data_IF_769667064412
#
_entry.id   IF_769667064412
#
_cell.length_a   1.000
_cell.length_b   1.000
_cell.length_c   1.000
_cell.angle_alpha   90.00
_cell.angle_beta   90.00
_cell.angle_gamma   90.00
#
_symmetry.space_group_name_H-M   'P 1'
#
loop_
_entity.id
_entity.type
_entity.pdbx_description
1 polymer ?
#
# COMPACT_ATOMS: atom_id res chain seq x y z
N UNK A 1 -13.62 -26.99 9.19
CA UNK A 1 -11.94 -26.64 9.38
C UNK A 1 -11.06 -25.39 8.27
N UNK A 2 -11.24 -26.13 6.66
CA UNK A 2 -10.35 -25.57 6.15
C UNK A 2 -10.84 -23.92 5.53
N UNK A 3 -12.17 -23.38 5.88
CA UNK A 3 -12.41 -22.07 5.69
C UNK A 3 -11.85 -21.48 7.00
N UNK A 4 -11.50 -21.88 7.98
CA UNK A 4 -11.16 -20.78 9.46
C UNK A 4 -9.89 -21.05 9.14
N UNK A 5 -8.96 -21.98 8.59
CA UNK A 5 -7.67 -21.88 8.26
C UNK A 5 -7.30 -21.06 7.28
N UNK A 6 -8.36 -20.75 6.19
CA UNK A 6 -7.95 -20.20 4.79
C UNK A 6 -8.35 -18.10 5.92
N UNK A 7 -9.09 -18.12 6.25
CA UNK A 7 -9.91 -17.10 5.98
C UNK A 7 -8.90 -15.99 7.85
N UNK A 8 -8.49 -16.70 8.79
CA UNK A 8 -7.93 -16.77 9.79
C UNK A 8 -6.96 -16.03 8.89
N UNK A 9 -5.91 -16.20 7.76
CA UNK A 9 -5.21 -15.82 7.09
C UNK A 9 -5.52 -14.70 6.07
N UNK A 10 -6.12 -15.08 5.41
CA UNK A 10 -6.63 -13.90 4.30
C UNK A 10 -7.11 -13.06 4.78
N UNK A 11 -8.02 -12.94 6.05
CA UNK A 11 -8.27 -11.30 6.31
C UNK A 11 -7.33 -10.27 6.97
N UNK A 12 -6.64 -10.87 7.99
CA UNK A 12 -5.56 -10.32 7.98
C UNK A 12 -5.17 -10.00 6.72
N UNK A 13 -4.31 -10.52 5.73
CA UNK A 13 -3.96 -10.46 4.28
C UNK A 13 -4.15 -9.47 4.08
N UNK A 14 -5.75 -9.11 4.19
CA UNK A 14 -6.41 -7.94 3.04
C UNK A 14 -5.78 -6.47 3.80
N UNK A 15 -5.37 -6.56 5.12
CA UNK A 15 -5.07 -5.29 5.74
C UNK A 15 -3.70 -5.20 5.26
N UNK A 16 -2.97 -6.54 5.33
CA UNK A 16 -1.52 -6.02 4.93
C UNK A 16 -1.44 -5.26 3.24
N UNK A 17 -2.15 -5.50 2.58
CA UNK A 17 -1.97 -4.69 1.49
C UNK A 17 -2.68 -3.27 1.48
N UNK A 18 -3.99 -3.54 2.15
CA UNK A 18 -4.55 -1.72 2.32
C UNK A 18 -3.85 -0.99 2.81
N UNK A 19 -2.85 -1.15 4.22
CA UNK A 19 -2.39 -0.32 5.62
C UNK A 19 -1.33 0.21 4.33
N UNK A 20 -0.52 -0.21 3.70
CA UNK A 20 0.60 0.51 3.03
C UNK A 20 -0.24 1.50 2.24
N UNK A 21 -1.30 1.30 1.33
CA UNK A 21 -1.68 2.18 0.40
C UNK A 21 -2.37 3.56 1.25
N UNK A 22 -3.08 3.58 2.63
CA UNK A 22 -3.32 4.26 3.39
C UNK A 22 -1.76 5.11 4.48
N UNK A 23 -0.94 4.82 4.28
CA UNK A 23 0.25 5.20 4.52
C UNK A 23 0.79 5.89 3.50
N UNK A 24 0.74 5.50 2.46
CA UNK A 24 1.12 6.51 1.23
C UNK A 24 0.07 7.67 0.74
N UNK A 25 -1.24 7.70 1.16
CA UNK A 25 -2.12 8.78 1.13
C UNK A 25 -2.09 9.45 2.43
N UNK A 26 -1.85 9.17 3.67
CA UNK A 26 -1.34 10.52 4.75
C UNK A 26 -0.27 10.47 4.65
N UNK A 27 0.92 10.24 4.04
CA UNK A 27 2.58 11.10 3.85
C UNK A 27 2.11 12.06 2.99
N UNK A 28 1.16 11.70 1.33
CA UNK A 28 1.66 12.54 0.10
C UNK A 28 0.15 13.10 -0.29
N UNK A 29 -0.66 13.15 0.60
CA UNK A 29 -2.24 13.64 0.48
C UNK A 29 -1.89 15.21 0.84
N UNK A 30 -1.38 15.03 2.25
CA UNK A 30 -0.81 16.37 3.10
C UNK A 30 0.08 17.48 2.50
N UNK A 31 0.71 16.92 1.35
CA UNK A 31 2.18 17.29 0.25
C UNK A 31 1.18 18.42 -0.52
N UNK A 32 0.32 18.11 -1.10
CA UNK A 32 -0.46 18.49 -2.31
C UNK A 32 -1.73 19.24 -1.33
N UNK A 33 -1.98 19.47 -0.16
CA UNK A 33 -2.94 20.38 0.79
C UNK A 33 -2.10 21.19 1.48
N UNK A 34 -0.92 21.78 1.14
CA UNK A 34 0.13 22.47 1.62
C UNK A 34 0.00 22.26 3.19
N UNK A 35 -0.51 21.88 3.91
CA UNK A 35 -0.44 21.64 5.43
C UNK A 35 -0.09 20.26 5.67
N UNK A 36 0.00 20.10 7.39
CA UNK A 36 0.04 18.71 7.93
C UNK A 36 -0.92 17.74 7.87
N UNK A 37 -1.31 16.53 7.90
CA UNK A 37 -1.95 15.72 8.48
C UNK A 37 -2.88 16.00 9.75
N UNK A 38 -3.71 16.49 9.62
CA UNK A 38 -4.84 16.62 10.68
C UNK A 38 -5.29 15.24 11.39
N UNK A 39 -4.75 15.49 12.74
CA UNK A 39 -4.89 14.69 13.69
C UNK A 39 -3.98 12.96 13.64
N UNK A 40 -2.82 13.52 12.87
CA UNK A 40 -2.02 12.58 12.65
C UNK A 40 -1.48 11.12 13.65
N UNK A 41 -1.67 11.22 15.05
CA UNK A 41 -1.91 10.86 16.07
C UNK A 41 -3.07 9.63 16.63
N UNK A 42 -4.38 10.25 16.08
CA UNK A 42 -5.16 9.77 15.65
C UNK A 42 -5.36 9.03 14.66
N UNK A 43 -4.46 9.33 13.61
CA UNK A 43 -4.65 8.14 12.29
C UNK A 43 -3.42 7.53 12.69
N UNK A 44 -2.65 7.02 13.33
CA UNK A 44 -1.38 6.46 13.99
C UNK A 44 -2.42 4.82 14.67
N UNK A 45 -3.06 5.83 15.85
CA UNK A 45 -3.87 5.08 16.90
C UNK A 45 -4.53 4.16 16.06
N UNK A 46 -5.34 4.70 14.81
CA UNK A 46 -6.98 4.06 14.35
C UNK A 46 -5.18 3.13 13.32
N UNK A 47 -4.69 2.98 12.82
CA UNK A 47 -3.89 2.35 12.08
C UNK A 47 -3.15 1.12 12.37
N UNK A 48 -2.95 1.40 14.07
CA UNK A 48 -2.70 0.44 14.62
C UNK A 48 -3.80 -0.47 15.17
N UNK A 49 -4.49 0.18 15.61
CA UNK A 49 -6.05 -0.26 15.75
C UNK A 49 -6.54 -1.83 15.11
N UNK A 50 -6.79 -0.79 13.96
CA UNK A 50 -6.95 -1.70 12.41
C UNK A 50 -5.98 -2.79 12.28
N UNK A 51 -4.85 -2.85 12.89
CA UNK A 51 -3.85 -4.25 12.66
C UNK A 51 -4.28 -4.88 13.17
N UNK A 52 -4.98 -4.70 14.92
CA UNK A 52 -4.62 -5.44 15.47
C UNK A 52 -6.21 -6.30 16.00
N UNK A 53 -7.25 -5.25 15.47
CA UNK A 53 -8.65 -5.50 15.12
C UNK A 53 -8.71 -6.70 13.66
N UNK A 54 -7.81 -7.10 13.08
CA UNK A 54 -7.95 -7.17 11.40
C UNK A 54 -7.47 -8.78 11.43
N UNK A 55 -7.05 -9.60 13.00
CA UNK A 55 -6.36 -10.82 13.75
C UNK A 55 -8.06 -11.40 13.76
N UNK A 56 -8.77 -10.64 14.65
CA UNK A 56 -10.15 -11.22 15.21
C UNK A 56 -11.55 -10.82 14.61
N UNK A 57 -11.69 -10.69 13.24
CA UNK A 57 -13.24 -10.51 12.13
C UNK A 57 -12.85 -11.49 11.37
N UNK A 58 -12.17 -12.61 11.24
CA UNK A 58 -12.33 -13.07 9.93
C UNK A 58 -13.35 -14.35 9.57
N UNK A 59 -14.28 -14.67 10.73
CA UNK A 59 -15.36 -15.40 10.85
C UNK A 59 -16.58 -14.69 10.10
N UNK A 60 -16.16 -13.50 9.82
CA UNK A 60 -17.58 -12.45 8.74
C UNK A 60 -17.83 -13.04 7.27
N UNK A 61 -16.43 -13.99 6.66
CA UNK A 61 -16.51 -14.42 5.64
C UNK A 61 -17.07 -15.63 5.70
N UNK A 62 -17.71 -16.50 6.89
CA UNK A 62 -18.35 -17.44 7.19
C UNK A 62 -19.51 -17.50 7.79
N UNK A 63 -20.54 -16.22 7.41
CA UNK A 63 -21.59 -15.89 8.15
C UNK A 63 -22.65 -17.10 7.87
N UNK A 64 -22.82 -16.93 6.20
CA UNK A 64 -23.77 -18.16 5.60
C UNK A 64 -23.24 -19.56 5.49
N UNK A 65 -22.42 -19.79 6.60
CA UNK A 65 -22.44 -21.35 6.74
C UNK A 65 -22.76 -22.47 7.55
N UNK A 66 -23.82 -21.85 8.56
CA UNK A 66 -24.33 -22.15 9.91
C UNK A 66 -23.66 -22.88 10.84
N UNK A 67 -22.83 -21.58 11.28
CA UNK A 67 -22.17 -21.70 12.37
C UNK A 67 -23.01 -21.16 13.71
N UNK A 68 -22.89 -21.55 14.83
CA UNK A 68 -23.39 -20.85 15.89
C UNK A 68 -23.59 -19.35 16.29
N UNK A 69 -25.31 -19.07 16.78
CA UNK A 69 -25.49 -17.75 16.97
C UNK A 69 -24.88 -16.83 17.44
N UNK A 70 -24.09 -17.73 18.86
CA UNK A 70 -23.12 -16.59 19.80
C UNK A 70 -21.86 -16.01 18.84
N UNK A 71 -21.29 -16.94 17.87
CA UNK A 71 -20.19 -16.73 17.15
C UNK A 71 -20.44 -15.66 15.91
N UNK A 72 -21.60 -15.98 15.02
CA UNK A 72 -22.26 -14.85 14.46
C UNK A 72 -22.75 -12.97 15.37
N UNK A 73 -23.41 -13.46 16.08
CA UNK A 73 -23.18 -11.74 17.08
C UNK A 73 -21.67 -11.46 17.28
N UNK A 74 -20.85 -12.04 17.76
CA UNK A 74 -19.50 -11.66 18.32
C UNK A 74 -18.91 -11.08 17.02
N UNK A 75 -18.52 -11.62 15.97
CA UNK A 75 -17.85 -11.58 14.86
C UNK A 75 -18.66 -10.01 14.13
N UNK A 76 -19.85 -10.50 13.82
CA UNK A 76 -20.84 -9.20 13.41
C UNK A 76 -20.40 -7.74 14.30
N UNK A 77 -20.21 -7.80 15.43
CA UNK A 77 -20.00 -6.95 16.22
C UNK A 77 -18.82 -6.37 16.23
N UNK A 78 -17.44 -7.30 16.11
CA UNK A 78 -16.35 -7.01 15.98
C UNK A 78 -16.14 -6.25 14.58
N UNK A 79 -16.77 -6.47 13.50
CA UNK A 79 -16.15 -6.41 12.36
C UNK A 79 -17.48 -4.89 12.14
N UNK A 80 -18.13 -4.82 12.92
CA UNK A 80 -18.54 -3.47 12.71
C UNK A 80 -18.01 -2.24 13.79
N UNK A 81 -17.13 -2.56 14.77
CA UNK A 81 -16.04 -1.54 15.76
C UNK A 81 -14.77 -1.56 14.58
N UNK A 82 -14.92 -2.25 13.63
CA UNK A 82 -13.55 -1.82 12.79
C UNK A 82 -13.90 -0.75 11.66
N UNK A 83 -14.90 -0.44 11.54
CA UNK A 83 -15.15 0.61 10.89
C UNK A 83 -14.77 1.92 11.57
N UNK A 84 -14.90 2.22 13.01
CA UNK A 84 -14.52 3.77 13.64
C UNK A 84 -13.17 3.57 13.20
N UNK A 85 -12.16 2.95 13.29
CA UNK A 85 -10.77 3.45 13.15
C UNK A 85 -10.40 3.90 11.31
N UNK A 86 -11.44 3.08 10.69
CA UNK A 86 -11.21 3.71 9.04
C UNK A 86 -12.03 4.90 9.00
N UNK A 87 -13.08 5.36 9.58
CA UNK A 87 -13.68 6.19 9.76
C UNK A 87 -12.98 7.81 10.46
N UNK A 88 -11.98 7.25 11.18
CA UNK A 88 -10.73 8.41 12.12
C UNK A 88 -9.86 8.61 10.53
N UNK A 89 -9.45 7.55 10.49
CA UNK A 89 -8.19 8.45 8.99
C UNK A 89 -9.31 8.63 8.06
N UNK A 90 -10.49 8.21 7.58
CA UNK A 90 -11.38 9.23 6.17
C UNK A 90 -11.32 10.17 6.79
N UNK A 91 -11.77 10.78 7.72
CA UNK A 91 -12.70 12.41 8.20
C UNK A 91 -10.93 13.02 8.47
N UNK A 92 -10.00 12.73 9.04
CA UNK A 92 -8.74 13.19 8.73
C UNK A 92 -8.50 13.47 7.36
N UNK A 93 -8.34 12.60 6.59
CA UNK A 93 -7.87 13.38 5.68
C UNK A 93 -8.66 14.37 4.57
N UNK A 94 -10.43 14.20 4.79
CA UNK A 94 -11.23 14.97 4.22
C UNK A 94 -11.12 16.66 4.97
N UNK A 95 -10.30 16.41 6.38
CA UNK A 95 -10.39 17.80 7.11
C UNK A 95 -8.67 18.25 6.87
N UNK A 96 -8.20 17.47 6.57
CA UNK A 96 -6.34 18.09 5.88
C UNK A 96 -6.72 18.80 4.17
N UNK A 97 -7.52 18.34 3.59
CA UNK A 97 -8.06 18.53 2.47
C UNK A 97 -8.75 20.16 2.61
N UNK A 98 -9.77 19.95 3.85
CA UNK A 98 -10.55 21.21 4.09
C UNK A 98 -10.07 22.15 4.33
N UNK A 99 -8.85 22.09 5.21
CA UNK A 99 -8.36 23.27 6.37
C UNK A 99 -6.85 23.32 5.00
N UNK A 100 -6.20 22.68 4.66
CA UNK A 100 -5.60 22.70 3.52
C UNK A 100 -5.68 23.92 2.37
N UNK A 101 -5.22 24.24 1.59
CA UNK A 101 -4.71 24.46 0.27
C UNK A 101 -4.65 23.66 -0.74
N UNK A 102 -5.63 23.07 -1.99
CA UNK A 102 -5.46 21.72 -2.46
C UNK A 102 -5.06 22.26 -3.97
N UNK A 103 -3.53 22.14 -3.88
CA UNK A 103 -2.83 21.92 -5.81
C UNK A 103 -3.26 20.85 -5.93
N UNK A 104 -4.10 21.08 -7.36
CA UNK A 104 -4.72 20.05 -7.84
C UNK A 104 -3.78 19.41 -9.41
N UNK A 105 -2.75 18.41 -8.68
CA UNK A 105 -2.23 17.64 -9.37
C UNK A 105 -2.54 16.25 -9.51
N UNK A 106 -1.71 15.41 -10.54
CA UNK A 106 -2.57 14.52 -10.68
C UNK A 106 -2.39 13.50 -9.35
N UNK A 107 -1.48 13.21 -8.69
CA UNK A 107 -1.61 12.65 -7.62
C UNK A 107 -2.45 13.21 -7.10
N UNK A 108 -3.05 14.23 -6.25
CA UNK A 108 -3.62 14.55 -6.01
C UNK A 108 -5.24 14.27 -6.08
N UNK A 109 -5.30 14.18 -7.32
CA UNK A 109 -7.16 13.44 -7.95
C UNK A 109 -6.78 12.28 -7.71
N UNK A 110 -6.19 11.51 -7.22
CA UNK A 110 -5.54 9.91 -6.95
C UNK A 110 -5.61 9.59 -5.75
N UNK A 111 -5.34 10.45 -4.69
CA UNK A 111 -5.67 10.67 -3.05
C UNK A 111 -6.92 10.91 -2.88
N UNK A 112 -7.44 12.08 -3.58
CA UNK A 112 -8.93 12.55 -3.35
C UNK A 112 -9.93 11.45 -3.80
N UNK A 113 -9.46 10.62 -5.09
CA UNK A 113 -10.22 9.51 -5.31
C UNK A 113 -10.56 7.96 -4.53
N UNK A 114 -9.01 8.32 -3.85
CA UNK A 114 -8.82 7.23 -2.89
C UNK A 114 -9.99 6.91 -1.66
N UNK A 115 -10.28 8.04 -1.12
CA UNK A 115 -10.54 8.78 -0.19
C UNK A 115 -12.15 8.52 -0.84
N UNK A 116 -12.80 9.04 -1.89
CA UNK A 116 -13.91 8.67 -2.40
C UNK A 116 -14.41 6.98 -2.35
N UNK A 117 -13.39 6.30 -2.33
CA UNK A 117 -13.64 4.44 -3.00
C UNK A 117 -13.05 4.20 -2.11
N UNK A 118 -12.92 4.32 -0.69
CA UNK A 118 -12.70 4.13 0.41
C UNK A 118 -14.02 4.11 1.35
N UNK A 119 -14.72 5.51 1.30
CA UNK A 119 -15.87 6.14 1.60
C UNK A 119 -17.19 4.90 1.11
N UNK A 120 -17.03 4.67 -0.41
CA UNK A 120 -18.40 3.43 -0.84
C UNK A 120 -17.80 1.74 -0.42
N UNK A 121 -16.75 1.90 -0.21
CA UNK A 121 -16.26 0.22 -0.32
C UNK A 121 -16.82 0.60 1.41
N UNK A 122 -16.14 1.26 2.25
CA UNK A 122 -16.95 1.23 3.56
C UNK A 122 -18.10 0.85 4.14
N UNK A 123 -18.99 1.92 3.44
CA UNK A 123 -20.39 1.90 3.50
C UNK A 123 -20.79 0.31 3.49
N UNK A 124 -20.64 0.20 2.19
CA UNK A 124 -21.28 -1.82 1.62
C UNK A 124 -20.13 -2.56 2.31
N UNK A 125 -19.39 -2.83 3.28
CA UNK A 125 -18.81 -3.20 4.54
C UNK A 125 -19.59 -3.13 5.57
N UNK A 126 -19.96 -2.11 5.86
CA UNK A 126 -20.51 -2.04 7.28
C UNK A 126 -21.54 -2.86 6.84
N UNK A 127 -22.43 -3.02 5.35
CA UNK A 127 -23.70 -3.66 5.10
C UNK A 127 -22.97 -5.43 5.45
N UNK A 128 -21.93 -5.30 4.79
CA UNK A 128 -21.85 -7.06 4.68
C UNK A 128 -21.57 -7.70 6.21
N UNK A 129 -20.95 -6.56 6.76
CA UNK A 129 -20.53 -6.88 8.63
C UNK A 129 -22.56 -7.16 8.90
N UNK A 130 -23.40 -7.25 8.70
CA UNK A 130 -24.41 -7.49 9.09
C UNK A 130 -25.21 -8.43 8.70
N UNK A 131 -25.00 -9.76 9.30
CA UNK A 131 -25.17 -11.30 9.39
C UNK A 131 -26.50 -11.15 8.92
N UNK A 132 -27.61 -10.57 8.92
CA UNK A 132 -28.94 -10.49 8.51
C UNK A 132 -28.58 -10.11 7.05
N UNK A 133 -28.16 -9.14 6.80
CA UNK A 133 -28.01 -8.54 5.20
C UNK A 133 -27.08 -9.41 4.60
N UNK A 134 -26.38 -9.82 5.20
CA UNK A 134 -24.91 -10.82 4.52
C UNK A 134 -25.55 -11.93 4.17
N UNK A 135 -26.60 -12.49 5.21
CA UNK A 135 -27.43 -13.90 4.46
C UNK A 135 -28.13 -13.82 2.85
N UNK A 136 -27.98 -12.59 2.83
CA UNK A 136 -29.12 -12.33 1.27
C UNK A 136 -27.71 -11.43 0.28
N UNK A 137 -26.75 -10.79 0.58
CA UNK A 137 -25.68 -10.54 -0.08
C UNK A 137 -24.98 -11.76 -0.34
N UNK A 138 -24.57 -12.79 0.38
CA UNK A 138 -23.23 -13.61 0.53
C UNK A 138 -23.69 -14.70 -0.57
N UNK A 139 -22.15 -14.17 -1.66
CA UNK A 139 -21.60 -14.85 -3.06
C UNK A 139 -22.66 -14.08 -3.79
N UNK A 140 -23.02 -12.94 -3.89
CA UNK A 140 -23.48 -12.54 -4.91
C UNK A 140 -22.45 -10.97 -5.49
N UNK A 141 -22.96 -10.35 -6.65
CA UNK A 141 -22.19 -9.58 -6.93
C UNK A 141 -22.11 -8.02 -6.07
N UNK A 142 -23.12 -8.30 -5.27
CA UNK A 142 -23.01 -7.14 -4.10
C UNK A 142 -21.40 -7.09 -3.01
N UNK A 143 -21.31 -8.74 -2.97
CA UNK A 143 -19.98 -9.22 -2.43
C UNK A 143 -18.76 -8.30 -3.12
N UNK A 144 -18.69 -9.00 -4.35
CA UNK A 144 -17.89 -8.76 -5.67
C UNK A 144 -17.44 -7.42 -5.81
N UNK A 145 -18.85 -6.58 -5.67
CA UNK A 145 -18.55 -4.66 -5.71
C UNK A 145 -17.62 -4.86 -4.74
N UNK A 146 -18.01 -4.70 -3.41
CA UNK A 146 -17.84 -4.54 -2.47
C UNK A 146 -16.32 -4.30 -2.23
N UNK A 147 -15.87 -5.86 -2.36
CA UNK A 147 -14.21 -5.98 -2.53
C UNK A 147 -13.46 -5.25 -3.41
N UNK A 148 -14.08 -5.11 -5.06
CA UNK A 148 -13.80 -4.04 -5.88
C UNK A 148 -13.35 -3.11 -5.04
N UNK A 149 -13.80 -2.35 -4.28
CA UNK A 149 -13.84 -0.86 -3.86
C UNK A 149 -12.81 -0.95 -2.74
N UNK A 150 -12.95 -1.93 -1.48
CA UNK A 150 -12.29 -1.71 -0.36
C UNK A 150 -10.81 -2.94 -0.56
N UNK A 151 -10.41 -3.50 -1.59
CA UNK A 151 -9.39 -4.18 -2.15
C UNK A 151 -8.26 -3.87 -3.24
N UNK A 152 -9.42 -3.38 -4.50
CA UNK A 152 -8.92 -2.85 -5.88
C UNK A 152 -8.74 -1.55 -6.06
N UNK A 153 -9.94 -0.69 -5.72
CA UNK A 153 -10.24 0.74 -5.61
C UNK A 153 -9.24 1.22 -5.02
N UNK A 154 -9.30 1.31 -3.87
CA UNK A 154 -8.17 1.77 -2.45
C UNK A 154 -6.73 1.66 -2.97
N UNK A 155 -6.39 0.40 -3.02
CA UNK A 155 -5.23 0.38 -3.23
C UNK A 155 -4.77 0.49 -5.10
N UNK A 156 -5.55 0.52 -5.81
CA UNK A 156 -4.89 0.96 -7.07
C UNK A 156 -4.76 2.46 -7.08
N UNK A 157 -5.91 3.13 -6.62
CA UNK A 157 -5.95 5.01 -6.40
C UNK A 157 -4.54 5.19 -5.45
N UNK A 158 -4.67 4.85 -4.18
CA UNK A 158 -3.31 4.98 -3.54
C UNK A 158 -1.95 4.53 -4.42
N UNK A 159 -2.01 3.15 -4.85
CA UNK A 159 -0.59 2.71 -5.65
C UNK A 159 -0.45 4.30 -6.83
N UNK A 160 -1.34 4.09 -7.64
CA UNK A 160 -1.46 5.43 -8.77
C UNK A 160 -0.61 6.60 -8.24
N UNK A 161 -1.15 7.32 -7.19
CA UNK A 161 -1.20 8.21 -6.30
C UNK A 161 0.23 8.71 -6.25
N UNK A 162 0.50 7.70 -5.24
CA UNK A 162 2.28 7.07 -5.09
C UNK A 162 2.93 7.03 -6.22
N UNK A 163 3.06 6.01 -7.23
CA UNK A 163 3.49 6.38 -8.31
C UNK A 163 3.85 7.83 -9.09
N UNK A 164 2.93 8.69 -9.30
CA UNK A 164 3.40 9.73 -10.04
C UNK A 164 3.60 10.66 -9.03
N UNK A 165 3.16 10.83 -8.01
CA UNK A 165 4.31 11.73 -6.70
C UNK A 165 5.69 11.04 -6.71
N UNK A 166 5.88 10.16 -6.23
CA UNK A 166 7.61 9.40 -6.14
C UNK A 166 8.28 9.23 -7.72
N UNK A 167 7.83 9.22 -8.81
CA UNK A 167 7.98 8.92 -10.09
C UNK A 167 9.49 9.89 -10.72
N UNK A 168 9.24 11.07 -9.53
CA UNK A 168 10.37 11.83 -10.33
C UNK A 168 11.55 11.97 -9.30
N UNK A 169 11.33 11.03 -8.35
CA UNK A 169 12.61 10.77 -7.26
C UNK A 169 13.27 9.26 -7.24
N UNK A 170 12.40 8.26 -8.25
CA UNK A 170 12.84 7.30 -8.83
C UNK A 170 13.64 7.66 -10.07
N UNK A 171 12.93 8.64 -10.84
CA UNK A 171 13.87 8.55 -12.65
C UNK A 171 14.42 9.79 -12.59
N UNK A 172 14.23 10.80 -11.65
CA UNK A 172 14.75 12.19 -12.68
C UNK A 172 14.09 13.12 -12.98
N UNK A 173 12.62 12.39 -13.79
CA UNK A 173 11.88 13.09 -14.57
C UNK A 173 10.73 13.18 -14.38
N UNK A 174 10.15 13.86 -15.03
CA UNK A 174 8.53 14.35 -14.62
C UNK A 174 7.77 13.91 -15.51
N UNK A 175 6.67 13.00 -15.02
CA UNK A 175 5.79 12.60 -16.12
C UNK A 175 4.85 13.46 -16.44
N UNK A 176 4.24 13.52 -17.13
CA UNK A 176 3.10 14.77 -18.72
C UNK A 176 1.72 14.61 -17.69
N UNK A 177 1.36 15.80 -16.80
CA UNK A 177 0.24 16.23 -16.14
C UNK A 177 -0.65 16.03 -16.70
N UNK A 178 -1.13 16.20 -18.15
CA UNK A 178 -2.32 16.18 -19.21
C UNK A 178 -2.52 14.70 -19.35
N UNK A 179 -1.12 13.49 -19.88
CA UNK A 179 -2.05 12.33 -20.17
C UNK A 179 -2.13 11.83 -18.79
N UNK A 180 -1.33 11.95 -17.36
CA UNK A 180 -1.75 11.43 -16.08
C UNK A 180 -3.84 11.91 -15.96
N UNK A 181 -3.83 13.14 -15.96
CA UNK A 181 -4.98 13.54 -15.76
C UNK A 181 -6.47 13.09 -16.71
N UNK A 182 -5.95 12.35 -18.85
CA UNK A 182 -6.52 11.86 -18.96
C UNK A 182 -6.32 10.19 -18.35
N UNK A 183 -5.78 9.69 -18.37
CA UNK A 183 -5.61 8.48 -17.71
C UNK A 183 -6.09 8.31 -16.16
N UNK A 184 -6.15 9.32 -15.42
CA UNK A 184 -6.94 9.03 -14.57
C UNK A 184 -8.69 9.87 -14.54
N UNK A 185 -8.93 10.60 -15.30
CA UNK A 185 -10.34 10.37 -16.03
C UNK A 185 -10.79 9.21 -16.35
N UNK A 186 -10.12 8.44 -17.28
CA UNK A 186 -10.59 6.89 -17.30
C UNK A 186 -10.53 5.84 -16.10
N UNK A 187 -9.69 5.94 -15.60
CA UNK A 187 -9.31 5.27 -14.62
C UNK A 187 -10.56 5.61 -13.47
N UNK A 188 -10.37 7.00 -12.92
CA UNK A 188 -11.66 6.91 -11.91
C UNK A 188 -13.59 6.59 -12.57
N UNK A 189 -13.45 6.55 -14.27
CA UNK A 189 -14.34 6.99 -14.32
C UNK A 189 -15.02 5.24 -14.91
N UNK A 190 -14.01 4.76 -15.83
CA UNK A 190 -14.57 3.19 -15.73
C UNK A 190 -14.47 2.13 -14.42
N UNK A 191 -13.91 2.20 -13.50
CA UNK A 191 -13.74 1.70 -12.44
C UNK A 191 -15.36 1.89 -11.61
N UNK A 192 -15.49 3.28 -11.09
CA UNK A 192 -16.74 3.35 -10.88
C UNK A 192 -18.02 2.51 -12.04
N UNK A 193 -17.83 2.93 -13.18
CA UNK A 193 -18.75 2.17 -14.01
C UNK A 193 -18.76 0.46 -13.50
N UNK A 194 -17.74 0.47 -13.86
CA UNK A 194 -17.50 -1.37 -14.23
C UNK A 194 -18.15 -1.46 -12.73
N UNK A 195 -17.65 -1.02 -11.11
CA UNK A 195 -18.17 -1.71 -10.11
C UNK A 195 -19.23 -1.54 -9.48
N UNK A 196 -19.30 0.02 -9.50
CA UNK A 196 -20.61 0.38 -9.22
C UNK A 196 -22.26 -0.16 -9.15
N UNK A 197 -22.06 -0.54 -10.19
CA UNK A 197 -23.38 -0.92 -11.09
C UNK A 197 -23.65 -2.79 -10.51
N UNK A 198 -22.38 -3.19 -10.24
CA UNK A 198 -22.66 -4.51 -9.28
C UNK A 198 -23.14 -4.72 -7.95
N UNK A 199 -23.27 -3.32 -7.02
CA UNK A 199 -23.98 -3.19 -5.76
C UNK A 199 -25.26 -3.76 -6.46
N UNK A 200 -26.21 -2.89 -7.93
CA UNK A 200 -27.23 -3.35 -8.15
C UNK A 200 -28.00 -4.45 -8.26
N UNK A 201 -26.33 -4.99 -9.46
CA UNK A 201 -27.42 -6.29 -9.50
C UNK A 201 -26.90 -7.76 -8.67
N UNK A 202 -25.76 -7.19 -7.69
CA UNK A 202 -25.99 -8.07 -6.45
C UNK A 202 -27.28 -7.98 -5.38
N UNK A 203 -27.86 -6.68 -5.19
CA UNK A 203 -29.28 -6.69 -4.56
C UNK A 203 -30.19 -7.48 -5.43
N UNK A 204 -30.61 -7.50 -7.08
CA UNK A 204 -31.17 -8.19 -7.80
C UNK A 204 -30.85 -9.62 -7.70
N UNK A 205 -29.90 -10.41 -6.92
CA UNK A 205 -29.49 -11.61 -6.22
C UNK A 205 -28.94 -12.30 -7.67
N UNK A 206 -28.34 -11.15 -8.43
CA UNK A 206 -27.24 -12.04 -9.20
C UNK A 206 -26.18 -13.01 -8.69
N UNK A 207 -26.38 -13.98 -8.50
CA UNK A 207 -24.84 -14.96 -7.91
C UNK A 207 -23.31 -14.02 -8.32
N UNK A 208 -22.43 -14.93 -8.34
CA UNK A 208 -21.01 -13.84 -8.40
C UNK A 208 -20.71 -16.09 -9.16
N UNK A 209 -19.55 -15.72 -10.10
CA UNK A 209 -18.89 -16.75 -10.44
C UNK A 209 -19.81 -17.32 -11.24
N UNK A 210 -20.84 -16.95 -11.92
CA UNK A 210 -21.73 -17.37 -13.10
C UNK A 210 -20.76 -17.14 -14.33
N UNK A 211 -21.40 -17.70 -15.29
CA UNK A 211 -20.39 -17.36 -16.80
C UNK A 211 -21.71 -16.89 -17.81
N UNK A 212 -22.71 -16.76 -17.60
CA UNK A 212 -24.13 -16.77 -18.24
C UNK A 212 -25.01 -16.62 -17.41
N UNK A 213 -26.20 -15.65 -17.56
CA UNK A 213 -27.58 -15.58 -17.12
C UNK A 213 -28.64 -15.42 -18.35
N UNK A 214 -29.78 -15.85 -17.38
CA UNK A 214 -30.84 -15.76 -18.09
C UNK A 214 -31.48 -14.32 -18.52
N UNK A 215 -31.65 -14.05 -19.69
CA UNK A 215 -32.23 -12.52 -20.32
C UNK A 215 -33.41 -11.88 -19.59
N UNK A 216 -34.16 -13.31 -19.17
CA UNK A 216 -35.28 -12.41 -18.47
C UNK A 216 -34.91 -11.93 -16.91
N UNK A 217 -33.67 -12.05 -16.61
CA UNK A 217 -33.37 -11.58 -15.24
C UNK A 217 -33.25 -9.93 -14.96
N UNK A 218 -32.90 -9.33 -16.19
CA UNK A 218 -33.30 -7.86 -15.53
C UNK A 218 -31.77 -7.05 -15.64
N UNK A 219 -30.49 -7.75 -15.74
CA UNK A 219 -28.89 -8.01 -15.14
C UNK A 219 -28.69 -7.46 -16.77
N UNK A 220 -28.99 -7.44 -17.64
CA UNK A 220 -28.41 -7.64 -19.09
C UNK A 220 -27.77 -6.30 -19.25
N UNK A 221 -28.70 -5.19 -19.12
CA UNK A 221 -28.44 -4.16 -19.30
C UNK A 221 -27.13 -3.22 -18.79
N UNK A 222 -27.72 -3.66 -17.11
CA UNK A 222 -26.43 -3.49 -16.19
C UNK A 222 -25.04 -3.85 -16.14
N UNK A 223 -25.05 -5.12 -16.53
CA UNK A 223 -23.92 -6.25 -17.19
C UNK A 223 -23.20 -5.50 -18.27
N UNK A 224 -23.97 -5.35 -19.12
CA UNK A 224 -23.35 -4.55 -20.33
C UNK A 224 -22.62 -3.22 -19.90
N UNK A 225 -23.28 -1.90 -19.38
CA UNK A 225 -22.31 -1.31 -18.41
C UNK A 225 -21.32 -1.33 -17.43
N UNK A 226 -20.67 -2.69 -16.68
CA UNK A 226 -20.02 -3.06 -16.02
C UNK A 226 -19.08 -3.50 -17.14
N UNK A 227 -19.31 -4.42 -18.24
CA UNK A 227 -18.12 -4.50 -18.98
C UNK A 227 -17.68 -2.97 -19.40
N UNK A 228 -18.30 -2.07 -20.05
CA UNK A 228 -17.74 -0.99 -21.14
C UNK A 228 -16.90 -0.60 -19.77
N UNK A 229 -17.17 -0.02 -18.43
CA UNK A 229 -16.12 0.43 -17.60
C UNK A 229 -15.37 -0.32 -17.29
N UNK A 230 -15.18 -1.48 -17.48
CA UNK A 230 -13.65 -2.63 -17.29
C UNK A 230 -13.07 -2.26 -18.43
N UNK A 231 -13.48 -2.02 -19.84
CA UNK A 231 -12.34 -1.81 -20.86
C UNK A 231 -12.09 -0.36 -20.31
N UNK A 232 -13.12 0.50 -20.40
CA UNK A 232 -12.80 2.43 -20.01
C UNK A 232 -11.05 1.85 -18.96
N UNK A 233 -11.53 1.31 -17.74
CA UNK A 233 -10.47 1.21 -16.82
C UNK A 233 -9.08 0.48 -17.34
N UNK A 234 -9.40 -0.46 -18.26
CA UNK A 234 -8.11 -0.76 -18.57
C UNK A 234 -7.33 -0.27 -19.99
N UNK A 235 -8.68 0.45 -20.49
CA UNK A 235 -7.87 2.07 -21.39
C UNK A 235 -7.26 3.29 -20.05
N UNK A 236 -7.83 3.44 -19.12
CA UNK A 236 -6.76 4.24 -18.49
C UNK A 236 -5.35 4.02 -17.79
N UNK A 237 -5.87 2.84 -17.20
CA UNK A 237 -3.94 2.00 -17.33
C UNK A 237 -2.94 1.96 -18.53
N UNK A 238 -3.81 1.55 -19.33
CA UNK A 238 -2.68 1.72 -20.55
C UNK A 238 -2.11 3.02 -20.45
N UNK A 239 -2.97 4.10 -20.04
CA UNK A 239 -2.65 5.41 -20.48
C UNK A 239 -1.69 5.93 -19.31
N UNK A 240 -1.91 5.48 -18.37
CA UNK A 240 -0.72 5.16 -17.48
C UNK A 240 0.54 4.57 -17.98
N UNK A 241 0.65 3.30 -18.00
CA UNK A 241 1.85 3.00 -18.77
C UNK A 241 2.88 4.03 -20.02
N UNK A 242 1.90 4.20 -20.84
CA UNK A 242 2.00 5.72 -21.92
C UNK A 242 2.87 6.64 -21.59
N UNK A 243 2.51 6.84 -20.23
CA UNK A 243 2.69 8.59 -19.01
C UNK A 243 4.38 7.84 -18.81
N UNK A 244 4.35 6.55 -18.15
CA UNK A 244 5.40 6.12 -17.25
C UNK A 244 6.69 6.35 -18.49
N UNK A 245 6.54 5.62 -19.53
CA UNK A 245 7.01 5.31 -20.96
C UNK A 245 8.00 6.84 -21.62
N UNK A 246 6.66 7.55 -21.72
CA UNK A 246 6.86 9.19 -21.91
C UNK A 246 7.63 10.07 -20.87
N UNK A 247 7.66 10.06 -19.41
CA UNK A 247 8.37 10.13 -18.56
C UNK A 247 9.53 10.14 -18.33
N UNK A 248 9.91 8.75 -18.38
CA UNK A 248 11.23 8.28 -18.91
C UNK A 248 11.86 8.70 -19.61
N UNK A 249 11.77 8.79 -21.11
CA UNK A 249 11.96 9.00 -22.38
C UNK A 249 11.93 10.65 -22.34
N UNK A 250 11.09 11.55 -22.60
CA UNK A 250 11.01 12.60 -22.65
C UNK A 250 10.55 13.53 -21.68
N UNK A 251 10.18 13.22 -20.24
CA UNK A 251 9.75 14.28 -18.90
C UNK A 251 10.92 15.11 -18.72
N UNK A 252 10.58 15.93 -18.19
CA UNK A 252 11.31 17.30 -17.89
C UNK A 252 12.27 16.37 -16.40
N UNK A 253 13.72 17.09 -16.19
CA UNK A 253 14.29 17.41 -15.01
C UNK A 253 13.36 17.46 -13.93
N UNK A 254 13.51 16.60 -12.94
CA UNK A 254 12.74 16.75 -11.75
C UNK A 254 13.03 17.79 -10.51
N UNK A 255 14.19 17.89 -10.97
CA UNK A 255 14.69 18.48 -9.81
C UNK A 255 14.70 17.72 -8.45
N UNK A 256 15.14 18.47 -7.02
CA UNK A 256 15.65 17.38 -5.37
C UNK A 256 13.69 17.40 -4.93
N UNK A 257 13.27 18.63 -4.84
CA UNK A 257 11.62 18.57 -4.45
C UNK A 257 10.94 19.55 -5.36
N UNK A 258 10.00 18.97 -6.35
CA UNK A 258 9.28 19.53 -7.34
C UNK A 258 7.79 19.66 -7.08
N UNK A 259 7.61 19.16 -5.57
CA UNK A 259 6.22 19.21 -4.83
C UNK A 259 6.44 20.27 -3.70
N UNK A 260 7.52 20.87 -3.25
CA UNK A 260 7.87 21.36 -1.91
C UNK A 260 7.23 20.34 -1.14
N UNK A 261 7.47 19.36 -1.17
CA UNK A 261 7.56 18.13 0.27
C UNK A 261 8.35 18.59 1.38
N UNK A 262 7.53 18.21 2.82
CA UNK A 262 7.91 18.56 3.68
C UNK A 262 9.32 17.26 4.40
N UNK A 263 9.02 15.72 3.71
CA UNK A 263 9.81 14.79 4.15
C UNK A 263 11.24 14.92 3.65
N UNK A 264 12.38 14.11 4.40
CA UNK A 264 13.44 13.45 3.94
C UNK A 264 13.95 13.15 2.68
N UNK A 265 13.29 11.92 2.09
CA UNK A 265 13.33 12.01 0.72
C UNK A 265 13.63 13.09 0.02
N UNK A 266 13.07 14.06 -0.18
CA UNK A 266 12.95 15.38 -0.93
C UNK A 266 13.93 16.27 -0.38
N UNK A 267 15.13 16.11 0.12
CA UNK A 267 16.18 17.06 0.58
C UNK A 267 17.24 16.28 -0.18
N UNK A 268 17.37 15.23 -0.63
CA UNK A 268 18.51 14.48 -1.68
C UNK A 268 17.96 15.06 -3.21
N UNK A 269 19.06 14.35 -4.21
CA UNK A 269 18.72 14.58 -5.43
C UNK A 269 17.84 13.62 -6.17
N UNK A 270 17.43 13.49 -7.11
CA UNK A 270 16.40 13.01 -8.40
C UNK A 270 16.83 12.49 -9.44
N UNK A 271 17.00 10.99 -9.56
CA UNK A 271 17.33 9.88 -8.32
C UNK A 271 18.04 10.37 -7.20
N UNK A 272 18.32 9.53 -5.54
CA UNK A 272 18.84 9.68 -4.67
C UNK A 272 20.15 9.12 -4.93
N UNK A 273 21.74 9.45 -4.58
CA UNK A 273 22.63 9.06 -4.78
C UNK A 273 23.02 7.21 -4.07
N UNK A 274 24.01 6.45 -3.80
CA UNK A 274 23.72 5.57 -3.54
C UNK A 274 23.84 5.04 -1.81
N UNK A 275 24.29 5.89 -1.68
CA UNK A 275 23.99 6.35 -0.34
C UNK A 275 22.95 6.81 0.29
N UNK A 276 22.00 7.51 -0.53
CA UNK A 276 21.12 8.31 0.26
C UNK A 276 21.60 10.13 0.56
N UNK A 277 22.36 9.67 1.98
CA UNK A 277 22.43 10.90 3.00
C UNK A 277 24.23 10.71 3.26
N UNK A 278 24.88 11.66 3.20
CA UNK A 278 26.90 11.57 3.17
C UNK A 278 26.32 11.44 4.69
N UNK A 279 25.68 12.38 5.36
CA UNK A 279 25.46 12.37 6.87
C UNK A 279 24.47 12.02 7.47
N UNK A 280 24.33 10.76 8.66
CA UNK A 280 22.91 10.84 9.18
C UNK A 280 22.18 11.82 9.49
N UNK A 281 21.23 12.50 9.05
CA UNK A 281 20.40 13.63 9.44
C UNK A 281 19.61 13.49 11.00
N UNK A 282 20.06 14.50 11.66
CA UNK A 282 19.25 14.96 13.06
C UNK A 282 18.13 15.89 13.04
N UNK A 283 17.01 14.95 13.57
CA UNK A 283 15.16 15.83 12.86
C UNK A 283 14.90 16.10 14.50
N UNK A 284 14.15 17.31 13.93
CA UNK A 284 13.87 18.08 15.40
C UNK A 284 12.70 17.53 15.35
N UNK A 285 11.87 17.72 14.13
CA UNK A 285 10.50 17.94 13.94
C UNK A 285 10.20 16.84 12.88
N UNK A 286 8.83 16.13 12.38
CA UNK A 286 8.25 15.62 11.51
C UNK A 286 8.68 16.19 9.82
N UNK A 287 8.62 17.56 10.46
CA UNK A 287 8.38 18.03 8.52
C UNK A 287 9.73 18.63 8.62
N UNK A 288 10.78 18.00 8.52
CA UNK A 288 12.09 19.06 8.64
C UNK A 288 11.84 19.77 7.75
N UNK A 289 12.06 19.93 5.87
CA UNK A 289 11.69 20.96 4.92
C UNK A 289 10.52 22.09 5.23
N UNK A 290 10.23 21.92 6.31
CA UNK A 290 9.12 22.80 6.69
C UNK A 290 8.95 23.23 8.12
N UNK A 291 9.59 23.50 8.69
CA UNK A 291 10.07 23.60 10.13
C UNK A 291 10.01 25.46 10.42
N UNK A 292 10.42 25.84 8.92
CA UNK A 292 10.22 27.64 8.92
C UNK A 292 8.81 27.71 9.14
N UNK A 293 8.22 27.29 8.35
CA UNK A 293 6.46 27.25 7.94
C UNK A 293 5.75 26.78 9.32
N UNK A 294 5.81 25.94 10.12
CA UNK A 294 5.46 25.33 10.72
C UNK A 294 5.45 25.40 12.49
N UNK A 295 4.73 25.52 13.23
CA UNK A 295 5.19 25.46 14.72
C UNK A 295 5.61 24.31 15.19
N UNK A 296 6.52 23.26 14.70
CA UNK A 296 6.73 22.04 15.41
C UNK A 296 8.12 21.48 15.80
N UNK A 297 8.44 21.08 16.72
CA UNK A 297 9.54 20.89 16.89
C UNK A 297 10.07 21.42 18.36
N UNK A 298 11.30 21.11 19.11
CA UNK A 298 12.11 21.75 20.14
C UNK A 298 12.97 22.36 19.69
N UNK A 299 13.92 22.42 18.65
CA UNK A 299 14.66 22.57 17.90
C UNK A 299 14.56 22.73 16.58
N UNK A 300 15.40 23.02 15.49
CA UNK A 300 15.64 22.73 13.84
C UNK A 300 16.74 21.36 14.00
N UNK A 301 15.87 20.85 12.61
CA UNK A 301 16.66 19.73 12.30
C UNK A 301 18.01 19.94 11.55
N UNK A 302 19.13 19.17 11.23
CA UNK A 302 20.21 19.05 10.90
C UNK A 302 20.53 18.06 9.79
N UNK A 303 20.39 18.19 8.37
CA UNK A 303 20.79 17.48 7.57
C UNK A 303 22.17 17.33 7.15
N UNK A 304 23.13 18.23 7.55
CA UNK A 304 24.43 18.04 7.55
C UNK A 304 25.32 17.54 8.66
N UNK A 305 24.76 17.61 9.71
CA UNK A 305 25.83 17.29 11.24
C UNK A 305 26.05 16.34 11.77
N UNK A 306 25.32 15.30 11.14
CA UNK A 306 25.28 14.06 12.17
C UNK A 306 26.52 13.22 11.54
N UNK A 307 26.34 11.69 12.09
CA UNK A 307 27.55 11.15 11.84
C UNK A 307 27.94 10.93 10.58
N UNK A 308 29.05 10.74 10.19
CA UNK A 308 29.13 10.06 8.82
C UNK A 308 29.73 8.44 8.34
N UNK A 309 29.06 8.24 7.25
CA UNK A 309 28.95 6.93 6.71
C UNK A 309 29.56 6.83 5.46
N UNK A 310 30.58 6.75 5.58
CA UNK A 310 31.48 7.03 4.74
C UNK A 310 32.31 5.87 4.14
N UNK A 311 32.78 5.00 5.36
CA UNK A 311 33.46 3.22 4.85
C UNK A 311 32.73 2.48 4.31
N UNK A 312 32.04 2.50 3.37
CA UNK A 312 31.21 1.45 2.59
C UNK A 312 30.02 1.73 2.86
N UNK A 313 29.32 0.46 2.91
CA UNK A 313 27.56 0.44 3.22
C UNK A 313 27.59 0.40 4.69
N UNK A 314 27.38 1.45 5.12
CA UNK A 314 27.15 1.33 6.60
C UNK A 314 25.73 2.19 6.95
N UNK A 315 24.74 1.43 8.26
CA UNK A 315 24.33 1.60 8.59
C UNK A 315 23.91 1.98 10.13
N UNK A 316 23.35 2.68 11.02
CA UNK A 316 23.60 3.22 12.11
C UNK A 316 22.26 3.05 12.80
N UNK A 317 23.06 2.21 14.00
CA UNK A 317 21.80 0.89 15.03
C UNK A 317 21.35 2.42 16.10
N UNK A 318 20.24 2.35 16.28
CA UNK A 318 20.31 3.08 17.33
C UNK A 318 19.34 2.33 18.69
N UNK A 319 19.08 2.99 19.77
CA UNK A 319 18.59 2.22 21.29
C UNK A 319 17.08 2.17 20.82
N UNK A 320 17.02 0.69 21.29
CA UNK A 320 15.64 0.70 21.35
C UNK A 320 14.17 1.28 21.55
N UNK A 321 14.47 2.18 22.64
CA UNK A 321 13.74 2.99 23.19
C UNK A 321 13.52 4.56 22.43
N UNK A 322 15.07 4.81 22.62
CA UNK A 322 15.35 6.08 23.01
C UNK A 322 15.53 6.72 21.42
N UNK A 323 16.08 6.15 20.68
CA UNK A 323 16.51 6.24 19.24
C UNK A 323 18.05 6.91 19.24
N UNK A 324 18.48 6.66 20.19
CA UNK A 324 20.01 7.57 20.24
C UNK A 324 20.65 6.41 19.83
N UNK A 325 21.93 6.89 18.36
CA UNK A 325 22.97 6.08 17.71
C UNK A 325 23.94 5.60 19.09
N UNK A 326 23.63 4.06 18.79
CA UNK A 326 24.34 2.97 19.41
C UNK A 326 25.54 2.69 18.83
N UNK A 327 25.54 2.38 17.66
CA UNK A 327 26.59 1.21 16.77
C UNK A 327 26.64 1.49 14.89
N UNK A 328 27.48 1.63 14.33
CA UNK A 328 27.88 1.56 13.26
C UNK A 328 27.82 0.41 12.64
N UNK A 329 27.20 -0.16 11.85
CA UNK A 329 27.14 -1.80 11.23
C UNK A 329 27.25 -1.48 9.63
N UNK A 330 28.49 -2.38 9.31
CA UNK A 330 28.68 -2.65 7.86
C UNK A 330 27.12 -3.50 7.13
N UNK A 331 26.88 -3.25 6.08
CA UNK A 331 25.68 -3.75 5.08
C UNK A 331 26.41 -4.75 4.31
N UNK A 332 25.62 -5.82 4.33
CA UNK A 332 26.45 -6.98 3.36
C UNK A 332 26.24 -6.33 1.57
N UNK A 333 27.70 -6.82 1.09
CA UNK A 333 27.83 -6.31 -0.30
C UNK A 333 26.69 -7.17 -1.32
N UNK A 334 26.71 -6.83 -2.21
CA UNK A 334 25.93 -7.48 -3.42
C UNK A 334 26.23 -8.95 -3.59
N UNK A 335 25.16 -9.89 -3.94
CA UNK A 335 25.81 -11.41 -3.80
C UNK A 335 24.38 -11.46 -4.66
N UNK A 336 24.96 -12.53 -5.41
CA UNK A 336 24.09 -13.69 -6.45
C UNK A 336 23.87 -14.88 -5.37
N UNK A 337 23.63 -14.90 -4.56
CA UNK A 337 22.87 -16.51 -3.61
C UNK A 337 21.69 -16.19 -3.26
N UNK A 338 20.72 -15.01 -2.55
CA UNK A 338 19.21 -14.97 -3.12
C UNK A 338 19.14 -15.40 -4.24
N UNK A 339 19.47 -14.95 -5.56
CA UNK A 339 18.94 -14.92 -6.70
C UNK A 339 19.21 -16.31 -6.92
N UNK A 340 20.17 -17.28 -6.66
CA UNK A 340 20.48 -18.45 -6.80
C UNK A 340 19.79 -19.43 -6.16
N UNK A 341 19.27 -19.14 -5.09
CA UNK A 341 18.37 -19.47 -4.20
C UNK A 341 16.61 -19.65 -4.53
N UNK A 342 16.57 -18.59 -5.41
CA UNK A 342 15.29 -18.24 -5.72
C UNK A 342 15.68 -19.14 -6.89
N UNK A 343 16.32 -19.88 -8.02
CA UNK A 343 15.68 -20.56 -8.63
C UNK A 343 16.16 -21.79 -8.22
N UNK A 344 16.77 -22.41 -7.15
CA UNK A 344 16.50 -23.14 -6.74
C UNK A 344 15.35 -24.00 -6.01
N UNK A 345 14.50 -22.88 -5.52
CA UNK A 345 12.96 -22.89 -5.16
C UNK A 345 12.66 -22.82 -6.00
N UNK A 346 12.43 -22.56 -7.27
CA UNK A 346 11.27 -22.45 -8.62
C UNK A 346 11.57 -23.90 -8.66
N UNK A 347 12.87 -24.65 -9.58
CA UNK A 347 12.82 -26.07 -9.50
C UNK A 347 12.44 -26.88 -8.56
N UNK A 348 12.47 -26.47 -7.25
CA UNK A 348 12.07 -27.30 -6.14
C UNK A 348 10.69 -27.41 -6.39
N UNK A 349 9.76 -26.31 -6.36
CA UNK A 349 8.12 -26.43 -6.09
C UNK A 349 7.66 -26.54 -7.59
N UNK A 350 8.58 -26.26 -8.53
CA UNK A 350 7.86 -26.61 -9.78
C UNK A 350 8.06 -28.22 -10.45
N UNK A 351 8.97 -28.61 -9.60
CA UNK A 351 9.24 -30.26 -9.71
C UNK A 351 8.11 -30.91 -8.94
N UNK A 352 7.95 -30.09 -7.55
CA UNK A 352 7.05 -30.80 -6.24
C UNK A 352 5.76 -30.90 -7.52
N UNK A 353 5.36 -29.58 -7.67
CA UNK A 353 3.91 -29.39 -8.88
C UNK A 353 3.52 -30.56 -9.67
N UNK A 354 4.92 -30.88 -10.16
CA UNK A 354 4.91 -31.86 -11.82
C UNK A 354 5.01 -33.11 -11.33
N UNK A 355 5.31 -33.65 -10.05
CA UNK A 355 5.67 -34.80 -8.85
C UNK A 355 6.50 -35.07 -9.92
N UNK A 356 7.79 -34.16 -9.81
CA UNK A 356 9.34 -34.97 -10.50
C UNK A 356 9.97 -35.33 -9.71
N UNK A 357 9.87 -36.28 -8.63
CA UNK A 357 10.71 -36.27 -7.06
C UNK A 357 12.26 -35.95 -7.11
N UNK A 358 12.30 -36.57 -8.29
CA UNK A 358 14.35 -36.41 -8.38
C UNK A 358 14.71 -35.00 -8.53
N UNK A 359 13.96 -34.47 -8.91
CA UNK A 359 14.20 -32.83 -9.51
C UNK A 359 14.03 -32.05 -8.17
N UNK A 360 13.11 -32.44 -7.14
CA UNK A 360 12.49 -31.97 -6.14
C UNK A 360 13.07 -32.15 -4.87
N UNK A 361 13.88 -33.57 -4.54
CA UNK A 361 15.26 -33.40 -4.36
C UNK A 361 16.87 -33.15 -4.55
N UNK A 362 16.90 -32.74 -5.64
CA UNK A 362 17.86 -31.63 -6.43
C UNK A 362 17.83 -30.38 -6.14
N UNK A 363 16.41 -30.37 -5.81
CA UNK A 363 16.22 -28.46 -5.60
C UNK A 363 16.63 -28.24 -4.17
N UNK A 364 15.57 -28.85 -3.47
CA UNK A 364 16.19 -29.08 -2.11
C UNK A 364 17.57 -28.77 -1.81
N UNK A 365 18.36 -30.32 -2.32
CA UNK A 365 19.38 -29.83 -2.01
C UNK A 365 20.74 -28.65 -1.89
N UNK A 366 19.84 -27.87 -3.54
CA UNK A 366 20.30 -26.72 -4.01
C UNK A 366 20.39 -25.84 -3.37
N UNK A 367 18.96 -25.98 -2.51
CA UNK A 367 18.12 -24.20 -2.14
C UNK A 367 19.65 -24.69 -0.59
N UNK A 368 19.94 -26.11 0.35
CA UNK A 368 20.36 -25.85 1.19
C UNK A 368 22.06 -25.26 0.93
N UNK A 369 22.32 -25.69 -0.07
CA UNK A 369 24.04 -25.47 -0.41
C UNK A 369 23.77 -24.50 -0.58
N UNK A 370 22.78 -23.10 -1.48
CA UNK A 370 23.24 -22.19 -1.41
C UNK A 370 22.51 -20.90 -0.54
N UNK A 371 21.83 -21.41 0.60
CA UNK A 371 21.80 -20.81 1.77
C UNK A 371 22.70 -21.25 2.68
N UNK A 372 23.71 -22.09 2.72
CA UNK A 372 24.84 -22.04 3.50
C UNK A 372 25.78 -21.45 3.25
N UNK A 373 26.27 -21.27 1.61
CA UNK A 373 26.76 -20.17 0.79
C UNK A 373 26.55 -18.64 1.37
N UNK A 374 25.26 -18.89 1.42
CA UNK A 374 24.50 -17.05 1.67
C UNK A 374 25.12 -16.84 2.87
N UNK A 375 24.75 -17.72 4.20
CA UNK A 375 24.55 -17.65 5.81
C UNK A 375 25.77 -18.12 5.82
N UNK A 376 27.28 -18.06 5.28
CA UNK A 376 28.37 -18.69 5.52
C UNK A 376 29.46 -17.29 6.50
N UNK A 377 29.64 -16.95 7.74
CA UNK A 377 30.17 -16.23 8.54
C UNK A 377 31.16 -15.88 7.39
N UNK A 378 31.30 -14.17 7.48
CA UNK A 378 32.23 -13.15 6.84
C UNK A 378 33.28 -12.21 8.28
N UNK A 379 33.94 -12.73 8.71
CA UNK A 379 34.86 -11.44 9.37
C UNK A 379 35.02 -9.84 8.82
N UNK A 380 34.88 -9.52 7.30
CA UNK A 380 34.70 -8.24 7.04
C UNK A 380 33.25 -7.49 7.59
N UNK A 381 32.40 -8.38 7.87
CA UNK A 381 31.02 -7.62 8.39
C UNK A 381 31.04 -7.57 9.89
N UNK A 382 31.97 -7.95 10.32
CA UNK A 382 32.55 -7.04 12.35
C UNK A 382 31.80 -6.07 12.48
N UNK A 383 31.14 -5.90 13.91
CA UNK A 383 30.59 -4.64 14.09
C UNK A 383 31.43 -3.78 15.10
N UNK A 384 31.99 -2.48 14.50
CA UNK A 384 32.89 -2.05 15.13
C UNK A 384 31.71 -0.77 15.98
N UNK A 385 32.11 -0.04 17.67
CA UNK A 385 31.58 0.45 18.26
C UNK A 385 31.84 1.72 18.13
N UNK A 386 31.41 2.81 19.00
CA UNK A 386 31.45 4.36 18.38
C UNK A 386 32.78 4.67 18.74
N UNK A 387 33.36 3.90 19.94
CA UNK A 387 34.65 4.41 20.94
C UNK A 387 35.39 4.42 19.58
N UNK A 388 35.93 3.87 18.43
CA UNK A 388 36.64 3.34 17.63
C UNK A 388 36.81 5.10 16.76
N UNK A 389 35.75 5.81 16.35
CA UNK A 389 35.69 6.72 15.36
C UNK A 389 35.99 8.40 15.64
N UNK A 390 36.48 8.69 17.42
CA UNK A 390 37.10 9.93 17.94
C UNK A 390 38.48 9.94 18.14
N UNK A 391 39.11 9.21 16.99
CA UNK A 391 40.47 9.23 17.32
C UNK A 391 40.87 10.51 15.68
#
# INVERSE_FOLDING_TARGET
>A
MWQHLFWIFAHPWVYIIVLPAMGMVSDALPVFCRQPLVGYTLVVIATITTMILGFGVWVHHMFATGIPFMSLSFFSGASFIITIPSAVSVFAWILTIWYGKPVVKVPFLYFASFIVMFTIGGVSGVMTASVPADFQLHGTYFVVAHIHYVLIGINLFGVLGALYFWFPKMSGRMMSERLGTWAFAFIFGGFNLAFLPMHWTGLMGMPRRVYTYPEGAGWGWVNMTTTVGSFLLAFGILLVLVNVWHGLRRGKPAGDNPWDAPTLEWAVSSPPPPYNFATAPVLASRHPLWEDRLPEGSGRSSLHHGPLLDDGKEAMLTTVLDAEPDLVVKMPDDTLWPFLTTVAMTVFFGALLLHLWTWAAAGLGAILLCMLGWLWPRDDLAQTSKEAHHG
#
